data_IF_179339823558
#
_entry.id   IF_179339823558
#
_cell.length_a   1.000
_cell.length_b   1.000
_cell.length_c   1.000
_cell.angle_alpha   90.00
_cell.angle_beta   90.00
_cell.angle_gamma   90.00
#
_symmetry.space_group_name_H-M   'P 1'
#
loop_
_entity.id
_entity.type
_entity.pdbx_description
1 polymer ?
#
# COMPACT_ATOMS: atom_id res chain seq x y z
N UNK A 1 0.68 13.44 24.03
CA UNK A 1 0.03 13.79 23.03
C UNK A 1 0.09 14.34 22.33
N UNK A 2 1.49 15.45 22.47
CA UNK A 2 2.11 16.59 21.79
C UNK A 2 2.95 15.60 20.43
N UNK A 3 3.36 14.55 20.69
CA UNK A 3 4.05 14.02 20.05
C UNK A 3 4.11 13.74 18.74
N UNK A 4 2.37 12.30 18.77
CA UNK A 4 1.78 12.03 17.97
C UNK A 4 1.15 13.53 17.02
N UNK A 5 0.49 13.88 17.35
CA UNK A 5 0.00 15.57 16.87
C UNK A 5 0.65 15.89 15.93
N UNK A 6 2.34 16.07 16.31
CA UNK A 6 3.42 16.62 15.58
C UNK A 6 3.72 15.80 14.19
N UNK A 7 3.96 14.50 14.16
CA UNK A 7 4.72 13.47 13.47
C UNK A 7 2.95 13.53 12.68
N UNK A 8 1.86 13.39 12.94
CA UNK A 8 0.39 13.80 11.70
C UNK A 8 0.33 15.08 10.87
N UNK A 9 1.18 16.18 11.85
CA UNK A 9 0.99 17.69 10.98
C UNK A 9 2.35 17.41 10.03
N UNK A 10 3.21 16.63 10.39
CA UNK A 10 4.20 16.98 9.32
C UNK A 10 4.33 15.89 8.46
N UNK A 11 3.42 15.09 8.49
CA UNK A 11 2.80 14.10 7.38
C UNK A 11 1.75 14.57 6.75
N UNK A 12 1.38 15.52 7.32
CA UNK A 12 -0.22 16.41 6.33
C UNK A 12 0.51 17.40 5.95
N UNK A 13 1.45 18.16 6.03
CA UNK A 13 2.57 19.18 5.31
C UNK A 13 2.97 18.39 4.39
N UNK A 14 3.48 17.34 4.39
CA UNK A 14 4.01 16.66 3.40
C UNK A 14 3.14 16.12 1.96
N UNK A 15 1.79 16.06 2.17
CA UNK A 15 0.44 15.76 1.34
C UNK A 15 0.28 16.82 0.75
N UNK A 16 1.14 18.21 0.09
CA UNK A 16 0.63 18.78 -0.78
C UNK A 16 2.11 18.95 -1.28
N UNK A 17 3.51 17.97 -1.13
CA UNK A 17 4.55 18.91 -1.95
C UNK A 17 5.03 17.74 -2.83
N UNK A 18 4.32 16.70 -2.90
CA UNK A 18 4.98 15.56 -3.96
C UNK A 18 5.65 14.92 -3.86
N UNK A 19 6.54 14.54 -2.49
CA UNK A 19 7.86 14.11 -1.95
C UNK A 19 7.56 12.46 -1.63
N UNK A 20 8.49 12.03 -2.12
CA UNK A 20 8.77 10.34 -1.47
C UNK A 20 10.07 10.84 -0.61
N UNK A 21 10.06 9.85 0.62
CA UNK A 21 11.16 9.79 1.73
C UNK A 21 11.87 8.53 1.56
N UNK A 22 12.68 7.99 0.73
CA UNK A 22 13.05 6.53 0.58
C UNK A 22 14.44 6.36 1.16
N UNK A 23 14.39 5.14 2.04
CA UNK A 23 15.06 4.35 2.67
C UNK A 23 15.81 3.80 2.03
N UNK A 24 17.24 4.23 1.35
CA UNK A 24 18.30 3.20 0.49
C UNK A 24 18.97 2.00 1.79
N UNK A 25 19.41 0.67 0.99
CA UNK A 25 20.18 -0.30 1.45
C UNK A 25 20.20 -0.83 0.29
N UNK A 26 21.34 -1.93 0.65
CA UNK A 26 21.87 -3.01 -0.43
C UNK A 26 21.55 -4.05 -0.19
N UNK A 27 21.38 -4.97 -0.99
CA UNK A 27 21.07 -6.64 -0.67
C UNK A 27 22.69 -7.14 -0.70
N UNK A 28 24.00 -6.70 -0.54
CA UNK A 28 24.95 -7.32 -0.41
C UNK A 28 25.41 -7.16 -1.81
N UNK A 29 24.82 -6.21 -2.57
CA UNK A 29 25.16 -6.40 -4.31
C UNK A 29 25.83 -4.58 -4.47
N UNK A 30 26.43 -4.67 -5.32
CA UNK A 30 26.42 -2.75 -5.60
C UNK A 30 25.15 -2.37 -6.20
N UNK A 31 24.22 -2.95 -6.43
CA UNK A 31 22.78 -2.50 -6.32
C UNK A 31 22.21 -1.78 -5.09
N UNK A 32 21.57 -0.59 -5.42
CA UNK A 32 21.11 -0.13 -4.55
C UNK A 32 19.33 0.06 -4.49
N UNK A 33 18.97 -0.52 -3.52
CA UNK A 33 17.41 -0.52 -3.14
C UNK A 33 16.85 0.51 -2.51
N UNK A 34 15.65 0.67 -2.37
CA UNK A 34 14.51 1.66 -1.43
C UNK A 34 13.75 1.24 -1.02
N UNK A 35 12.56 1.46 0.17
CA UNK A 35 11.85 1.55 0.23
C UNK A 35 11.18 2.84 0.91
N UNK A 36 9.96 3.21 0.70
CA UNK A 36 9.20 4.00 1.23
C UNK A 36 9.34 3.78 2.57
N UNK A 37 9.75 5.00 3.75
CA UNK A 37 10.09 5.24 4.96
C UNK A 37 8.72 5.14 5.28
N UNK A 38 7.95 5.32 5.26
CA UNK A 38 6.32 5.50 6.10
C UNK A 38 6.42 4.23 6.39
N UNK A 39 6.91 2.86 5.38
CA UNK A 39 6.01 1.72 5.77
C UNK A 39 7.83 0.89 6.71
N UNK A 40 8.59 1.69 7.07
CA UNK A 40 9.62 1.15 7.74
C UNK A 40 9.25 1.66 9.49
N UNK A 41 9.20 0.97 9.92
CA UNK A 41 8.80 0.55 11.81
C UNK A 41 10.68 0.90 12.44
N UNK A 42 11.34 0.35 12.10
CA UNK A 42 12.78 0.51 12.95
C UNK A 42 13.83 -0.33 11.58
N UNK A 43 15.05 0.35 12.19
CA UNK A 43 16.27 -0.53 11.70
C UNK A 43 16.93 -0.87 12.26
N UNK A 44 17.25 -2.59 12.58
CA UNK A 44 18.23 -2.65 13.53
C UNK A 44 19.42 -4.13 13.04
N UNK A 45 20.26 -4.09 13.69
CA UNK A 45 21.06 -5.44 13.20
C UNK A 45 20.51 -6.72 13.55
N UNK A 46 20.80 -7.66 12.52
CA UNK A 46 20.28 -8.97 12.81
C UNK A 46 20.45 -9.57 14.21
N UNK A 47 19.43 -9.93 14.95
CA UNK A 47 19.55 -11.03 16.26
C UNK A 47 19.81 -12.20 15.79
N UNK A 48 19.95 -12.83 17.37
CA UNK A 48 19.82 -14.35 16.66
C UNK A 48 18.12 -14.87 16.25
N UNK A 49 18.17 -15.55 14.97
CA UNK A 49 16.87 -15.99 14.47
C UNK A 49 16.87 -17.58 15.24
N UNK A 50 15.63 -18.15 15.80
CA UNK A 50 14.79 -19.06 15.62
C UNK A 50 14.81 -19.48 14.62
N UNK A 51 14.91 -20.95 13.73
CA UNK A 51 14.78 -21.58 12.47
C UNK A 51 13.06 -21.77 13.19
N UNK A 52 12.47 -22.00 11.92
CA UNK A 52 11.03 -22.58 11.47
C UNK A 52 11.10 -23.84 10.65
N UNK A 53 10.89 -24.90 10.97
CA UNK A 53 10.48 -26.13 10.14
C UNK A 53 9.66 -26.00 8.96
N UNK A 54 9.66 -26.35 7.46
CA UNK A 54 8.72 -26.36 7.33
C UNK A 54 7.84 -24.74 6.21
N UNK A 55 8.88 -23.53 6.93
CA UNK A 55 8.96 -22.42 6.43
C UNK A 55 9.03 -22.15 4.98
N UNK A 56 8.40 -20.82 4.27
CA UNK A 56 8.96 -20.54 2.65
C UNK A 56 10.53 -20.48 2.54
N UNK A 57 10.83 -20.87 1.68
CA UNK A 57 12.39 -20.92 1.42
C UNK A 57 13.04 -19.09 1.84
N UNK A 58 12.23 -18.19 1.27
CA UNK A 58 12.47 -17.03 1.77
C UNK A 58 12.32 -16.45 3.42
N UNK A 59 11.67 -17.47 3.85
CA UNK A 59 12.04 -17.20 5.85
C UNK A 59 13.24 -17.68 6.13
N UNK A 60 13.75 -16.57 6.77
CA UNK A 60 15.17 -17.38 7.40
C UNK A 60 14.88 -17.43 8.71
N UNK A 61 14.38 -17.46 9.60
CA UNK A 61 13.50 -17.68 10.81
C UNK A 61 12.70 -16.68 11.51
N UNK A 62 12.35 -16.53 12.90
CA UNK A 62 11.78 -15.75 13.51
C UNK A 62 12.78 -14.83 14.76
N UNK A 63 12.78 -13.68 14.42
CA UNK A 63 13.59 -12.86 15.65
C UNK A 63 12.55 -12.99 17.08
N UNK A 64 13.32 -12.85 17.74
CA UNK A 64 12.11 -12.15 19.31
C UNK A 64 12.46 -10.85 19.41
N UNK A 65 11.62 -9.90 19.41
CA UNK A 65 11.67 -8.33 19.53
C UNK A 65 10.74 -8.06 20.28
N UNK A 66 11.36 -7.34 21.61
CA UNK A 66 10.48 -6.75 22.37
C UNK A 66 8.95 -7.65 23.09
N UNK A 67 9.24 -9.24 22.50
CA UNK A 67 8.46 -10.02 23.22
C UNK A 67 7.51 -10.16 22.67
N UNK A 68 7.67 -10.07 20.96
CA UNK A 68 6.93 -10.18 19.66
C UNK A 68 7.93 -11.31 18.89
N UNK A 69 7.02 -12.02 18.32
CA UNK A 69 8.07 -12.94 17.23
C UNK A 69 7.76 -12.84 16.11
N UNK A 70 8.70 -12.32 15.42
CA UNK A 70 8.60 -11.42 13.95
C UNK A 70 9.59 -12.19 12.89
N UNK A 71 8.62 -13.07 11.96
CA UNK A 71 9.51 -13.68 10.67
C UNK A 71 10.66 -12.58 10.15
N UNK A 72 11.82 -13.41 9.98
CA UNK A 72 12.39 -12.76 9.25
C UNK A 72 12.72 -12.96 7.66
N UNK A 73 12.35 -12.69 6.66
CA UNK A 73 12.50 -12.50 5.22
C UNK A 73 13.49 -12.28 4.53
N UNK A 74 14.68 -13.00 3.57
CA UNK A 74 15.74 -12.66 3.10
C UNK A 74 14.59 -12.22 1.87
N UNK A 75 15.36 -10.79 2.06
CA UNK A 75 14.67 -9.81 0.61
C UNK A 75 15.39 -10.14 -0.89
N UNK A 76 16.46 -10.59 -0.41
CA UNK A 76 17.33 -11.25 -1.88
C UNK A 76 17.44 -11.60 -1.93
N UNK A 77 16.68 -13.16 -1.32
CA UNK A 77 15.95 -14.77 -1.64
C UNK A 77 14.79 -14.04 -2.55
N UNK A 78 13.83 -13.59 -1.68
CA UNK A 78 12.57 -13.29 -2.32
C UNK A 78 12.27 -13.04 -3.40
N UNK A 79 13.37 -11.91 -3.54
CA UNK A 79 12.97 -11.18 -5.08
C UNK A 79 14.46 -11.78 -6.15
N UNK A 80 14.65 -13.04 -5.71
CA UNK A 80 15.22 -13.92 -6.37
C UNK A 80 16.59 -13.78 -6.79
N UNK A 81 17.04 -12.68 -6.11
CA UNK A 81 19.02 -13.47 -6.60
C UNK A 81 19.76 -14.15 -5.53
N UNK A 82 20.54 -14.77 -6.30
CA UNK A 82 21.61 -15.64 -5.75
C UNK A 82 21.59 -15.21 -4.61
N UNK A 83 22.01 -16.06 -3.42
CA UNK A 83 22.55 -16.01 -1.72
C UNK A 83 23.99 -15.07 -1.95
N UNK A 84 23.50 -14.17 -1.04
CA UNK A 84 24.74 -13.16 -0.64
C UNK A 84 26.20 -14.07 -0.25
N UNK A 85 27.45 -14.16 -0.67
CA UNK A 85 28.64 -14.31 -0.07
C UNK A 85 28.51 -13.92 1.49
N UNK A 86 29.54 -14.81 1.79
CA UNK A 86 29.45 -14.53 3.59
C UNK A 86 30.35 -13.75 3.83
N UNK A 87 29.83 -12.86 4.83
CA UNK A 87 30.66 -11.39 5.50
C UNK A 87 30.01 -10.18 5.00
N UNK A 88 28.87 -10.05 4.54
CA UNK A 88 27.90 -8.90 4.25
C UNK A 88 27.45 -8.28 5.29
N UNK A 89 27.10 -7.29 5.60
CA UNK A 89 26.18 -6.58 6.57
C UNK A 89 25.13 -7.06 6.88
N UNK A 90 24.51 -7.40 7.47
CA UNK A 90 22.91 -7.96 7.88
C UNK A 90 22.27 -6.93 8.91
N UNK A 91 21.58 -6.14 8.05
CA UNK A 91 20.53 -5.10 8.52
C UNK A 91 18.93 -6.14 8.61
N UNK A 92 18.01 -5.65 9.50
CA UNK A 92 16.68 -5.92 9.55
C UNK A 92 16.09 -4.63 9.64
N UNK A 93 15.22 -4.35 8.03
CA UNK A 93 14.23 -2.94 7.86
C UNK A 93 13.29 -3.94 8.83
N UNK A 94 12.50 -3.44 9.96
CA UNK A 94 11.16 -3.69 10.18
C UNK A 94 10.54 -3.09 9.85
N UNK A 95 9.07 -3.54 9.16
CA UNK A 95 8.07 -3.46 8.51
C UNK A 95 6.78 -3.72 9.58
N UNK A 96 5.47 -2.73 9.43
CA UNK A 96 4.42 -3.35 10.39
C UNK A 96 3.65 -3.10 8.85
N UNK A 97 2.62 -4.24 8.42
CA UNK A 97 2.11 -4.47 7.50
C UNK A 97 1.11 -5.53 7.81
N UNK A 98 -0.69 -4.96 7.53
CA UNK A 98 -1.91 -5.90 8.33
C UNK A 98 -1.57 -5.70 9.61
N UNK A 99 -1.17 -4.87 10.35
CA UNK A 99 -0.82 -4.94 12.11
C UNK A 99 -0.13 -6.65 12.04
N UNK A 100 0.79 -7.23 11.23
CA UNK A 100 1.59 -7.89 11.32
C UNK A 100 2.93 -7.27 11.36
N UNK A 101 3.67 -7.50 11.84
CA UNK A 101 5.22 -6.66 12.04
C UNK A 101 5.92 -8.13 11.82
N UNK A 102 6.78 -7.76 10.50
CA UNK A 102 7.86 -8.67 9.88
C UNK A 102 9.15 -7.30 9.48
N UNK A 103 10.46 -8.61 9.54
CA UNK A 103 11.50 -8.15 9.18
C UNK A 103 12.32 -8.36 7.82
N UNK A 104 12.73 -7.66 7.19
CA UNK A 104 13.73 -7.81 5.61
C UNK A 104 14.91 -7.89 5.72
N UNK A 105 15.26 -9.19 5.81
CA UNK A 105 17.21 -9.16 6.04
C UNK A 105 17.76 -8.51 4.63
N UNK A 106 18.55 -7.46 5.02
CA UNK A 106 19.30 -7.01 3.78
C UNK A 106 20.41 -6.75 4.08
N UNK A 107 21.09 -6.18 3.38
CA UNK A 107 22.73 -5.78 3.63
C UNK A 107 22.90 -4.20 4.24
N UNK A 108 23.68 -3.70 3.95
CA UNK A 108 24.05 -2.44 4.20
C UNK A 108 22.67 -1.35 4.20
N UNK A 109 22.16 -0.81 5.25
CA UNK A 109 21.68 0.46 4.98
C UNK A 109 22.26 1.80 4.92
N UNK A 110 21.95 2.88 4.39
CA UNK A 110 22.44 3.70 3.66
C UNK A 110 21.47 4.68 4.32
N UNK A 111 21.35 6.23 3.94
CA UNK A 111 20.49 6.98 4.17
C UNK A 111 19.21 7.38 3.53
N UNK A 112 18.54 7.92 4.14
CA UNK A 112 17.14 8.62 3.72
C UNK A 112 17.33 9.74 2.28
N UNK A 113 16.47 9.41 1.54
CA UNK A 113 16.79 10.42 0.53
C UNK A 113 15.71 11.12 0.23
N UNK A 114 15.47 12.32 -0.30
CA UNK A 114 13.80 12.80 -0.46
C UNK A 114 14.14 13.20 -1.83
N UNK A 115 12.62 12.24 -3.14
CA UNK A 115 12.72 12.44 -4.17
C UNK A 115 11.52 13.13 -4.33
N UNK A 116 11.06 13.70 -5.74
CA UNK A 116 9.86 13.95 -6.20
C UNK A 116 9.17 12.93 -7.09
N UNK A 117 8.15 12.51 -7.09
CA UNK A 117 7.05 11.71 -7.34
C UNK A 117 7.58 11.93 -9.03
N UNK A 118 7.70 12.96 -9.63
CA UNK A 118 8.46 13.45 -11.25
C UNK A 118 9.41 12.79 -11.20
N UNK A 119 9.94 12.29 -10.31
CA UNK A 119 11.34 12.02 -10.90
C UNK A 119 11.78 10.37 -10.60
N UNK A 120 10.89 9.76 -10.03
CA UNK A 120 10.39 8.48 -10.65
C UNK A 120 9.86 7.94 -11.90
N UNK A 121 10.35 6.87 -12.45
CA UNK A 121 9.96 6.37 -13.69
C UNK A 121 9.64 4.95 -13.20
N UNK A 122 8.53 4.28 -13.77
CA UNK A 122 8.41 3.04 -14.02
C UNK A 122 8.97 1.85 -14.31
N UNK A 123 9.55 0.76 -14.12
CA UNK A 123 10.41 0.14 -14.79
C UNK A 123 9.97 -0.59 -15.66
N UNK A 124 11.31 -1.13 -16.39
CA UNK A 124 10.84 -0.90 -17.98
C UNK A 124 10.06 -2.19 -18.27
N UNK A 125 9.55 -2.53 -19.23
CA UNK A 125 8.57 -3.37 -19.60
C UNK A 125 8.96 -4.46 -20.24
N UNK A 126 10.45 -4.66 -20.05
CA UNK A 126 11.14 -5.70 -20.46
C UNK A 126 11.46 -6.57 -19.35
N UNK A 127 11.39 -6.01 -17.83
CA UNK A 127 11.53 -6.54 -16.82
C UNK A 127 10.27 -7.27 -16.68
N UNK A 128 10.32 -8.80 -16.23
CA UNK A 128 8.91 -9.76 -16.46
C UNK A 128 7.91 -9.13 -15.29
N UNK A 129 6.93 -10.60 -15.52
CA UNK A 129 5.88 -10.14 -14.67
C UNK A 129 6.07 -10.61 -13.55
N UNK A 130 7.27 -11.08 -12.91
CA UNK A 130 7.88 -11.63 -11.69
C UNK A 130 8.65 -10.12 -11.05
N UNK A 131 7.87 -8.67 -11.27
CA UNK A 131 8.96 -7.52 -11.02
C UNK A 131 8.45 -7.24 -9.45
N UNK A 132 9.07 -7.26 -8.87
CA UNK A 132 9.31 -6.63 -7.31
C UNK A 132 9.24 -5.01 -6.96
N UNK A 133 9.81 -4.31 -8.74
CA UNK A 133 10.00 -3.28 -8.37
C UNK A 133 8.36 -2.45 -8.71
N UNK A 134 8.33 -1.24 -7.73
CA UNK A 134 7.26 0.00 -7.76
C UNK A 134 7.82 0.79 -9.00
N UNK A 135 9.03 1.22 -8.83
CA UNK A 135 9.87 2.46 -9.69
C UNK A 135 11.54 2.12 -9.61
N UNK A 136 11.85 3.03 -10.25
CA UNK A 136 12.84 3.44 -10.76
C UNK A 136 13.54 5.19 -10.17
N UNK A 137 14.45 4.84 -9.80
CA UNK A 137 14.89 6.55 -9.33
C UNK A 137 16.00 7.02 -9.69
N UNK A 138 16.97 8.53 -9.65
CA UNK A 138 18.09 8.80 -9.96
C UNK A 138 18.24 9.35 -8.99
N UNK A 139 19.75 8.97 -8.08
CA UNK A 139 19.80 9.74 -7.13
C UNK A 139 21.44 9.98 -6.97
N UNK A 140 21.58 11.18 -7.25
CA UNK A 140 23.07 11.78 -6.87
C UNK A 140 23.89 11.85 -5.41
N UNK A 141 24.67 10.70 -5.66
CA UNK A 141 25.87 10.71 -4.82
C UNK A 141 27.55 10.24 -5.19
N UNK A 142 28.00 11.24 -4.19
CA UNK A 142 29.09 11.97 -4.59
C UNK A 142 29.67 11.66 -6.16
N UNK A 143 29.14 12.38 -6.60
CA UNK A 143 28.87 13.00 -8.05
C UNK A 143 28.70 12.14 -8.99
N UNK A 144 28.13 10.57 -8.74
CA UNK A 144 27.68 10.17 -9.63
C UNK A 144 26.12 9.88 -9.62
N UNK A 145 25.44 9.86 -10.35
CA UNK A 145 24.18 9.05 -10.66
C UNK A 145 23.89 7.90 -10.84
N UNK A 146 23.63 7.47 -9.37
CA UNK A 146 23.06 5.85 -9.32
C UNK A 146 21.54 5.55 -9.25
N UNK A 147 21.19 5.02 -10.20
CA UNK A 147 19.88 4.50 -10.34
C UNK A 147 19.81 3.29 -9.00
N UNK A 148 18.50 3.87 -8.32
CA UNK A 148 17.89 3.18 -7.19
C UNK A 148 16.72 2.33 -7.46
N UNK A 149 16.61 1.19 -6.95
CA UNK A 149 15.28 0.51 -7.30
C UNK A 149 14.37 0.81 -6.03
N UNK A 150 12.77 0.76 -6.33
CA UNK A 150 11.98 0.87 -5.20
C UNK A 150 11.21 -0.37 -5.53
N UNK A 151 11.50 -0.65 -3.90
CA UNK A 151 11.11 -2.17 -4.13
C UNK A 151 9.39 -2.64 -3.28
N UNK A 152 8.56 -3.20 -4.17
CA UNK A 152 7.41 -3.47 -3.49
C UNK A 152 7.72 -4.90 -2.50
N UNK A 153 7.66 -4.47 -1.22
CA UNK A 153 7.48 -4.84 0.27
C UNK A 153 6.13 -5.99 0.13
N UNK A 154 5.06 -5.26 0.10
CA UNK A 154 3.63 -5.87 -0.17
C UNK A 154 3.32 -6.86 -0.95
N UNK A 155 4.12 -6.35 -2.20
CA UNK A 155 3.91 -7.68 -3.57
C UNK A 155 5.57 -9.10 -2.72
N UNK A 156 6.10 -8.35 -2.30
CA UNK A 156 6.98 -9.36 -1.79
C UNK A 156 6.31 -10.50 -0.79
N UNK A 157 5.66 -9.76 0.09
CA UNK A 157 4.78 -10.59 1.19
C UNK A 157 3.97 -11.30 0.58
N UNK A 158 2.85 -10.54 -0.21
CA UNK A 158 1.78 -11.26 -0.88
C UNK A 158 2.35 -12.92 -1.52
N UNK A 159 3.54 -13.50 -2.16
CA UNK A 159 3.96 -14.52 -2.40
C UNK A 159 4.65 -15.10 -1.65
N UNK A 160 5.30 -14.60 -0.25
CA UNK A 160 5.71 -15.55 0.68
C UNK A 160 4.15 -16.21 1.78
N UNK A 161 2.94 -15.00 1.56
CA UNK A 161 2.24 -15.53 2.84
C UNK A 161 0.84 -15.48 1.75
N UNK A 162 0.32 -16.55 2.02
CA UNK A 162 -0.91 -16.96 1.29
C UNK A 162 -1.79 -15.78 2.51
N UNK A 163 -2.69 -14.89 1.61
CA UNK A 163 -3.62 -13.64 2.48
C UNK A 163 -4.90 -14.56 2.13
N UNK A 164 -5.45 -14.67 3.25
CA UNK A 164 -7.17 -14.71 3.21
C UNK A 164 -7.60 -14.06 2.52
N UNK A 165 -8.42 -13.36 1.51
CA UNK A 165 -9.20 -13.10 1.47
C UNK A 165 -10.59 -13.79 1.59
N UNK A 166 -10.99 -14.60 2.27
CA UNK A 166 -12.42 -14.95 2.31
C UNK A 166 -13.06 -14.09 3.60
N UNK A 167 -14.52 -14.08 3.28
CA UNK A 167 -15.35 -13.06 4.46
C UNK A 167 -15.99 -14.25 5.43
N UNK A 168 -15.72 -13.86 6.63
CA UNK A 168 -16.40 -14.78 7.85
C UNK A 168 -17.83 -14.64 7.31
N UNK A 169 -18.58 -15.61 8.04
CA UNK A 169 -20.22 -16.31 7.80
C UNK A 169 -20.56 -14.93 8.69
N UNK A 170 -20.27 -14.68 9.59
CA UNK A 170 -20.75 -13.55 10.92
C UNK A 170 -20.88 -11.96 10.08
N UNK A 171 -20.19 -12.13 9.12
CA UNK A 171 -19.85 -10.81 8.68
C UNK A 171 -21.11 -10.51 7.62
N UNK A 172 -20.86 -11.32 6.69
CA UNK A 172 -22.00 -11.61 5.61
C UNK A 172 -23.31 -11.19 5.66
N UNK A 173 -23.78 -9.83 5.46
CA UNK A 173 -25.11 -9.60 5.50
C UNK A 173 -26.23 -10.16 3.92
N UNK A 174 -26.42 -11.31 4.02
CA UNK A 174 -27.08 -11.87 2.86
C UNK A 174 -28.42 -11.66 2.29
N UNK A 175 -28.73 -10.93 2.97
CA UNK A 175 -30.06 -9.85 2.37
C UNK A 175 -29.56 -8.83 1.84
N UNK A 176 -28.82 -8.23 1.77
CA UNK A 176 -27.88 -7.09 1.24
C UNK A 176 -27.15 -7.69 -0.35
N UNK A 177 -27.07 -8.57 -0.72
CA UNK A 177 -26.78 -9.37 -2.09
C UNK A 177 -27.58 -9.18 -3.05
N UNK A 178 -28.56 -8.94 -3.11
CA UNK A 178 -29.59 -8.67 -4.32
C UNK A 178 -29.63 -7.19 -4.49
N UNK A 179 -28.94 -6.38 -3.64
CA UNK A 179 -29.12 -5.00 -4.04
C UNK A 179 -28.01 -4.38 -4.09
N UNK A 180 -26.67 -5.15 -3.89
CA UNK A 180 -25.07 -5.11 -4.32
C UNK A 180 -25.33 -5.50 -5.28
N UNK A 181 -25.87 -6.72 -6.08
CA UNK A 181 -25.34 -7.10 -7.30
C UNK A 181 -25.75 -6.37 -8.78
N UNK A 182 -24.76 -5.84 -9.15
CA UNK A 182 -24.22 -4.77 -10.86
C UNK A 182 -24.07 -3.55 -9.71
N UNK A 183 -24.21 -3.47 -8.73
CA UNK A 183 -23.39 -1.79 -8.18
C UNK A 183 -22.02 -1.84 -8.42
N UNK A 184 -21.44 -0.86 -9.03
CA UNK A 184 -20.51 -0.49 -9.36
C UNK A 184 -19.21 0.24 -7.89
N UNK A 185 -18.00 -0.33 -8.06
CA UNK A 185 -17.22 0.18 -7.24
C UNK A 185 -15.98 0.44 -8.02
N UNK A 186 -15.30 1.67 -7.81
CA UNK A 186 -14.33 2.23 -8.26
C UNK A 186 -13.17 1.91 -7.38
N UNK A 187 -11.65 1.20 -7.85
CA UNK A 187 -10.69 0.63 -7.06
C UNK A 187 -9.74 1.45 -7.32
N UNK A 188 -8.87 2.15 -6.46
CA UNK A 188 -7.65 3.24 -7.20
C UNK A 188 -6.19 2.64 -6.30
N UNK A 189 -5.76 1.80 -6.94
CA UNK A 189 -4.45 1.40 -5.98
C UNK A 189 -3.16 0.91 -7.55
N UNK A 190 -2.41 1.43 -6.87
CA UNK A 190 -0.89 1.37 -8.21
C UNK A 190 -0.28 -0.43 -7.69
N UNK A 191 -0.32 -0.92 -6.43
CA UNK A 191 -0.32 -2.18 -6.48
C UNK A 191 -1.02 -3.40 -6.90
N UNK A 192 -1.15 -4.02 -7.68
CA UNK A 192 -2.02 -5.22 -8.65
C UNK A 192 -1.83 -6.45 -7.90
N UNK A 193 -1.51 -6.66 -6.60
CA UNK A 193 -1.53 -7.45 -5.53
C UNK A 193 -2.58 -6.60 -4.42
N UNK A 194 -2.48 -5.55 -4.17
CA UNK A 194 -3.40 -4.97 -3.43
C UNK A 194 -5.22 -4.77 -4.23
N UNK A 195 -4.91 -4.52 -5.37
CA UNK A 195 -5.98 -4.56 -6.25
C UNK A 195 -6.87 -5.90 -6.08
N UNK A 196 -6.06 -6.96 -6.56
CA UNK A 196 -6.55 -8.50 -6.71
C UNK A 196 -6.96 -8.70 -5.66
N UNK A 197 -6.39 -8.44 -4.38
CA UNK A 197 -7.05 -8.79 -2.74
C UNK A 197 -8.53 -8.17 -2.25
N UNK A 198 -8.79 -6.72 -2.76
CA UNK A 198 -9.88 -6.16 -2.49
C UNK A 198 -10.47 -6.36 -3.76
N UNK A 199 -10.74 -6.94 -5.17
CA UNK A 199 -11.13 -7.91 -5.71
C UNK A 199 -11.79 -8.87 -5.41
N UNK A 200 -11.01 -9.24 -4.99
CA UNK A 200 -11.43 -11.01 -4.75
C UNK A 200 -12.15 -11.18 -3.27
N UNK A 201 -12.32 -10.41 -2.61
CA UNK A 201 -13.03 -10.12 -1.29
C UNK A 201 -14.20 -9.41 -2.01
N UNK A 202 -14.16 -8.90 -2.79
CA UNK A 202 -15.77 -7.80 -3.92
C UNK A 202 -16.27 -8.72 -4.30
N UNK A 203 -15.60 -9.88 -5.26
CA UNK A 203 -16.50 -10.67 -6.08
C UNK A 203 -17.19 -11.82 -5.32
N UNK A 204 -16.98 -12.01 -3.77
CA UNK A 204 -18.10 -12.34 -3.13
C UNK A 204 -19.37 -11.45 -2.84
N UNK A 205 -19.44 -10.35 -3.18
CA UNK A 205 -20.80 -9.77 -3.00
C UNK A 205 -21.32 -9.26 -4.67
N UNK A 206 -20.69 -9.99 -5.46
CA UNK A 206 -21.61 -9.40 -6.77
C UNK A 206 -21.43 -8.20 -7.03
N UNK A 207 -20.50 -7.41 -6.87
CA UNK A 207 -20.27 -6.16 -7.23
C UNK A 207 -19.89 -6.17 -8.62
N UNK A 208 -20.00 -4.91 -9.12
CA UNK A 208 -18.95 -4.69 -10.78
C UNK A 208 -17.88 -3.94 -10.29
N UNK A 209 -16.59 -4.21 -10.63
CA UNK A 209 -15.35 -3.72 -10.09
C UNK A 209 -14.60 -2.64 -11.36
N UNK A 210 -14.26 -1.63 -11.03
CA UNK A 210 -13.75 -0.57 -12.22
C UNK A 210 -12.28 -0.46 -11.68
N UNK A 211 -11.26 -0.67 -12.13
CA UNK A 211 -9.87 -0.61 -11.74
C UNK A 211 -9.12 0.63 -12.50
N UNK A 212 -8.64 1.73 -11.57
CA UNK A 212 -7.27 2.15 -11.99
C UNK A 212 -6.13 2.56 -11.30
N UNK A 213 -5.32 2.29 -11.85
CA UNK A 213 -3.86 1.96 -11.42
C UNK A 213 -3.06 3.54 -10.51
N UNK A 214 -3.59 4.55 -10.35
CA UNK A 214 -3.42 5.81 -9.68
C UNK A 214 -4.41 6.95 -10.29
N UNK A 215 -4.28 7.63 -9.22
CA UNK A 215 -5.35 9.09 -8.44
C UNK A 215 -5.65 9.68 -9.85
N UNK A 216 -4.79 10.17 -10.70
CA UNK A 216 -4.51 10.71 -11.74
C UNK A 216 -5.67 9.97 -13.03
N UNK A 217 -5.42 8.94 -13.19
CA UNK A 217 -6.20 8.12 -14.13
C UNK A 217 -7.57 7.75 -13.43
N UNK A 218 -7.68 7.72 -11.81
CA UNK A 218 -9.28 7.80 -11.49
C UNK A 218 -10.07 9.38 -11.85
N UNK A 219 -9.23 10.22 -11.52
CA UNK A 219 -9.53 11.75 -11.69
C UNK A 219 -10.11 11.85 -12.46
N UNK A 220 -9.11 11.63 -13.80
CA UNK A 220 -9.42 11.80 -15.44
C UNK A 220 -10.86 10.53 -15.60
N UNK A 221 -11.09 9.42 -15.45
CA UNK A 221 -12.21 9.00 -15.67
C UNK A 221 -13.32 9.52 -14.87
N UNK A 222 -13.54 10.07 -13.82
CA UNK A 222 -14.76 10.41 -12.88
C UNK A 222 -15.11 11.92 -13.45
N UNK A 223 -13.96 13.25 -14.03
CA UNK A 223 -14.27 14.04 -14.85
C UNK A 223 -14.63 13.82 -16.49
N UNK A 224 -14.63 13.20 -17.38
CA UNK A 224 -14.57 12.52 -17.88
C UNK A 224 -16.11 12.04 -17.97
N UNK A 225 -16.58 11.09 -17.55
CA UNK A 225 -18.19 10.86 -16.86
C UNK A 225 -19.01 11.99 -16.61
N UNK A 226 -18.53 12.74 -15.52
CA UNK A 226 -19.39 13.88 -15.38
C UNK A 226 -19.39 14.69 -16.83
N UNK A 227 -18.61 14.77 -17.58
CA UNK A 227 -18.63 15.53 -19.25
C UNK A 227 -19.47 15.67 -19.99
N UNK A 228 -19.83 13.34 -19.95
CA UNK A 228 -20.63 12.83 -20.36
C UNK A 228 -21.97 13.23 -20.04
N UNK A 229 -22.28 13.89 -18.68
CA UNK A 229 -23.45 14.05 -17.95
C UNK A 229 -24.31 12.60 -17.26
N UNK A 230 -22.80 11.69 -16.85
CA UNK A 230 -23.53 10.80 -15.93
C UNK A 230 -22.69 11.01 -14.83
N UNK A 231 -23.73 11.13 -13.86
CA UNK A 231 -24.11 10.99 -12.55
C UNK A 231 -23.32 10.30 -11.82
N UNK A 232 -21.83 10.64 -11.10
CA UNK A 232 -21.10 9.52 -10.59
C UNK A 232 -21.54 8.96 -9.28
N UNK A 233 -22.32 9.98 -8.72
CA UNK A 233 -22.40 9.76 -7.01
C UNK A 233 -23.47 8.74 -7.45
N UNK A 234 -24.60 8.49 -8.66
CA UNK A 234 -25.24 7.39 -8.57
C UNK A 234 -24.75 6.47 -9.28
N UNK A 235 -24.13 6.65 -10.05
CA UNK A 235 -23.15 5.31 -10.73
C UNK A 235 -22.73 4.37 -10.19
N UNK A 236 -21.55 5.26 -9.21
CA UNK A 236 -20.58 4.51 -8.44
C UNK A 236 -21.46 4.28 -6.84
N UNK A 237 -21.43 2.78 -6.22
CA UNK A 237 -21.58 2.79 -4.47
C UNK A 237 -20.67 3.39 -3.91
N UNK A 238 -19.41 3.10 -4.30
CA UNK A 238 -18.39 3.93 -3.63
C UNK A 238 -16.81 3.86 -4.46
N UNK A 239 -15.97 5.17 -3.96
CA UNK A 239 -14.57 4.51 -4.34
C UNK A 239 -13.71 4.13 -3.20
N UNK A 240 -12.53 2.62 -3.40
CA UNK A 240 -11.93 2.38 -2.85
C UNK A 240 -10.39 3.30 -3.44
N UNK A 241 -9.94 3.81 -2.79
CA UNK A 241 -8.50 4.61 -3.14
C UNK A 241 -7.36 3.86 -1.86
N UNK A 242 -6.40 3.60 -2.63
CA UNK A 242 -4.72 3.29 -1.79
C UNK A 242 -4.66 5.21 -1.40
N UNK A 243 -4.23 5.54 -0.23
CA UNK A 243 -3.82 6.28 0.28
C UNK A 243 -2.06 6.95 -0.44
N UNK A 244 -1.15 6.14 -0.65
CA UNK A 244 0.35 6.46 -1.24
C UNK A 244 0.07 5.77 -3.16
N UNK A 245 -0.10 6.62 -3.51
CA UNK A 245 0.28 6.20 -4.96
C UNK A 245 0.79 6.98 -5.97
N UNK A 246 2.02 6.85 -7.15
CA UNK A 246 2.09 7.51 -8.03
C UNK A 246 1.03 8.52 -8.69
N UNK A 247 2.11 9.96 -9.36
CA UNK A 247 1.66 10.63 -10.00
C UNK A 247 0.77 11.63 -9.35
N UNK A 248 -0.63 10.80 -8.19
CA UNK A 248 -1.44 11.43 -7.74
C UNK A 248 -2.19 10.37 -6.60
N UNK A 249 -1.86 10.49 -5.52
CA UNK A 249 -2.05 10.15 -4.14
C UNK A 249 -3.79 9.97 -3.58
N UNK A 250 -3.77 8.85 -3.03
CA UNK A 250 -5.50 9.52 -2.64
C UNK A 250 -6.14 10.20 -1.72
N UNK A 251 -4.94 11.04 -1.17
CA UNK A 251 -5.42 12.22 0.11
C UNK A 251 -5.96 13.44 -1.47
N UNK A 252 -4.54 13.81 -2.31
CA UNK A 252 -5.04 14.50 -3.57
C UNK A 252 -6.22 14.25 -4.13
N UNK A 253 -6.39 12.95 -4.72
CA UNK A 253 -7.11 12.54 -5.59
C UNK A 253 -8.91 12.79 -4.80
N UNK A 254 -8.46 12.49 -3.36
CA UNK A 254 -9.85 12.55 -2.30
C UNK A 254 -10.23 14.20 -2.25
N UNK A 255 -9.16 15.51 -2.51
CA UNK A 255 -9.55 16.40 -2.14
C UNK A 255 -10.23 17.31 -3.91
N UNK A 256 -9.12 16.57 -4.78
CA UNK A 256 -9.73 16.99 -6.12
C UNK A 256 -11.31 16.37 -6.25
N UNK A 257 -11.72 15.38 -6.05
CA UNK A 257 -13.08 15.16 -5.52
C UNK A 257 -14.23 15.96 -5.21
N UNK A 258 -14.07 16.08 -4.15
CA UNK A 258 -14.99 17.45 -3.43
C UNK A 258 -14.57 18.34 -3.15
N UNK A 259 -13.64 18.96 -4.12
CA UNK A 259 -13.23 20.32 -5.27
C UNK A 259 -14.28 20.78 -6.16
N UNK A 260 -15.08 19.12 -6.68
CA UNK A 260 -15.83 19.51 -7.67
C UNK A 260 -17.16 18.90 -7.67
N UNK A 261 -17.80 20.17 -7.46
CA UNK A 261 -19.27 20.16 -7.28
C UNK A 261 -20.38 18.82 -7.53
N UNK A 262 -19.96 18.54 -9.00
CA UNK A 262 -20.66 16.80 -9.62
C UNK A 262 -20.27 16.08 -9.41
N UNK A 263 -18.84 15.96 -8.59
CA UNK A 263 -18.80 14.16 -7.77
C UNK A 263 -18.35 14.35 -6.47
N UNK A 264 -18.68 15.33 -5.50
CA UNK A 264 -18.11 16.21 -4.25
C UNK A 264 -18.56 14.70 -3.11
N UNK A 265 -20.04 14.33 -3.76
CA UNK A 265 -21.04 13.44 -2.62
C UNK A 265 -20.64 11.96 -3.09
N UNK A 266 -19.63 12.01 -3.78
CA UNK A 266 -19.08 9.68 -3.81
C UNK A 266 -18.42 9.90 -2.99
N UNK A 267 -18.80 8.52 -2.22
CA UNK A 267 -18.79 8.20 -1.17
C UNK A 267 -17.27 7.19 -1.48
N UNK A 268 -15.93 7.99 -0.81
CA UNK A 268 -14.79 7.53 -0.69
C UNK A 268 -14.51 6.89 0.66
N UNK A 269 -14.26 5.64 0.46
CA UNK A 269 -12.52 5.32 1.68
C UNK A 269 -11.33 5.05 1.05
N UNK A 270 -10.43 5.27 2.26
CA UNK A 270 -9.25 5.53 1.74
C UNK A 270 -8.55 3.66 2.73
N UNK A 271 -7.83 3.10 1.66
CA UNK A 271 -7.94 1.67 2.00
C UNK A 271 -6.09 1.80 2.10
N UNK A 272 -5.44 1.86 3.21
CA UNK A 272 -3.82 2.34 3.28
C UNK A 272 -3.39 0.99 4.03
N UNK A 273 -2.05 0.58 4.42
CA UNK A 273 -1.30 0.14 4.50
C UNK A 273 -0.43 0.64 6.14
N UNK A 274 -0.92 1.67 6.22
CA UNK A 274 -0.78 2.51 7.10
C UNK A 274 -1.25 2.20 8.84
N UNK A 275 -0.67 1.33 9.47
CA UNK A 275 -1.34 0.87 10.64
C UNK A 275 -0.41 1.90 11.94
N UNK A 276 -1.88 2.65 11.80
CA UNK A 276 -1.45 3.21 13.53
C UNK A 276 -2.94 3.64 13.47
N UNK A 277 -3.12 4.78 15.07
CA UNK A 277 -4.17 4.85 15.27
C UNK A 277 -5.03 6.42 14.21
N UNK A 278 -4.70 6.51 13.26
CA UNK A 278 -5.50 6.72 12.21
C UNK A 278 -6.67 6.54 12.96
N UNK A 279 -7.44 7.74 13.26
CA UNK A 279 -9.01 8.13 13.85
C UNK A 279 -9.93 8.75 12.69
N UNK A 280 -11.06 9.12 13.58
CA UNK A 280 -12.16 10.16 13.03
C UNK A 280 -11.32 11.61 12.73
N UNK A 281 -10.47 12.07 13.25
CA UNK A 281 -9.80 13.05 13.07
C UNK A 281 -9.19 13.65 11.66
N UNK A 282 -8.87 12.03 11.02
CA UNK A 282 -7.79 11.89 9.93
C UNK A 282 -8.84 11.49 8.96
N UNK A 283 -10.30 11.37 8.82
CA UNK A 283 -11.57 11.07 7.96
C UNK A 283 -11.37 12.62 7.54
N UNK A 284 -12.06 12.98 8.92
CA UNK A 284 -12.49 14.61 8.97
C UNK A 284 -11.63 15.37 7.70
N UNK A 285 -10.22 15.64 8.33
CA UNK A 285 -9.19 16.26 7.69
C UNK A 285 -8.98 15.93 6.34
N UNK A 286 -8.99 14.84 5.84
CA UNK A 286 -9.00 14.34 4.44
C UNK A 286 -9.95 14.65 3.59
N UNK A 287 -11.01 14.44 4.43
CA UNK A 287 -12.53 14.64 3.37
C UNK A 287 -12.76 13.15 3.02
N UNK A 288 -12.24 12.30 3.16
CA UNK A 288 -12.60 10.86 2.67
C UNK A 288 -14.19 10.50 3.98
N UNK A 289 -14.91 9.71 3.55
CA UNK A 289 -15.85 9.15 4.67
C UNK A 289 -15.96 7.99 5.19
N UNK A 290 -14.82 6.96 4.85
CA UNK A 290 -13.90 5.57 5.78
C UNK A 290 -12.72 6.01 5.25
N UNK A 291 -12.23 5.10 6.43
CA UNK A 291 -10.90 4.93 6.57
C UNK A 291 -10.06 3.60 7.19
N UNK A 292 -10.08 2.49 6.04
CA UNK A 292 -10.22 1.13 6.47
C UNK A 292 -8.19 0.86 5.98
N UNK A 293 -7.85 -0.36 7.11
CA UNK A 293 -6.32 -0.63 6.53
C UNK A 293 -6.81 -1.88 5.75
N UNK A 294 -5.68 -1.70 5.08
CA UNK A 294 -5.64 -2.79 3.65
C UNK A 294 -5.59 -4.51 4.42
N UNK A 295 -5.99 -5.09 3.32
CA UNK A 295 -6.19 -6.79 3.66
C UNK A 295 -6.85 -7.09 5.09
N UNK A 296 -7.72 -6.57 5.14
CA UNK A 296 -9.14 -6.97 6.24
C UNK A 296 -10.13 -6.74 5.41
N UNK A 297 -10.35 -8.55 5.00
CA UNK A 297 -11.65 -8.45 4.02
C UNK A 297 -13.04 -8.37 4.69
N UNK A 298 -13.21 -8.51 5.95
CA UNK A 298 -14.34 -8.37 7.23
C UNK A 298 -14.53 -6.77 7.01
N UNK A 299 -13.61 -6.20 7.17
CA UNK A 299 -13.58 -4.65 7.63
C UNK A 299 -14.21 -3.90 6.46
N UNK A 300 -13.63 -4.36 5.15
CA UNK A 300 -13.90 -3.60 3.57
C UNK A 300 -15.59 -4.27 3.90
N UNK A 301 -15.83 -5.39 3.60
CA UNK A 301 -17.43 -5.70 3.38
C UNK A 301 -18.13 -5.31 4.41
N UNK A 302 -17.78 -5.19 5.66
CA UNK A 302 -19.04 -3.91 6.37
C UNK A 302 -19.29 -2.62 6.06
N UNK A 303 -17.70 -2.15 5.15
CA UNK A 303 -18.11 -0.52 4.44
C UNK A 303 -18.99 -0.82 3.60
N UNK A 304 -19.07 -1.59 3.03
CA UNK A 304 -20.09 -1.45 1.35
C UNK A 304 -21.31 -2.05 2.14
N UNK A 305 -21.24 -2.84 2.90
CA UNK A 305 -22.92 -3.22 3.53
C UNK A 305 -23.25 -1.97 3.95
N UNK A 306 -22.81 -1.13 5.05
CA UNK A 306 -22.89 -0.10 5.46
C UNK A 306 -23.09 1.05 4.62
N UNK A 307 -22.59 1.33 3.54
CA UNK A 307 -22.75 1.81 2.63
C UNK A 307 -23.73 2.18 1.86
N UNK A 308 -24.43 0.39 1.03
CA UNK A 308 -25.80 -0.02 0.52
C UNK A 308 -26.68 0.28 1.34
N UNK A 309 -26.81 0.21 3.22
CA UNK A 309 -27.53 0.78 3.69
C UNK A 309 -28.28 2.51 3.99
N UNK A 310 -26.85 2.93 3.67
CA UNK A 310 -27.46 4.16 3.67
C UNK A 310 -28.02 4.33 2.66
N UNK A 311 -28.10 4.34 1.25
CA UNK A 311 -28.96 4.18 0.07
C UNK A 311 -29.93 3.29 -0.57
N UNK A 312 -30.56 2.64 0.41
CA UNK A 312 -31.51 1.85 0.33
C UNK A 312 -33.03 2.68 1.28
#
# INVERSE_FOLDING_TARGET
MSSVLSSVDQRTQLVGENRLELLMFTLNSRQTFAINVFKVKEVLKLPALTQLPGSHSSIRGVASLRGESVPVIDLRRAIGFPPAKDGGDQNLIITEYNRSVQGFLVGEVKNIVNTAWTEIQPPPRTVGRANYLTAITKVEENQQVNLVEIIDVEKVLAEIIDYDVSISEHTLDRSLLPHLSGKKILIVDDSSTARNQVKGTLDQLGVEIIECFDGAMAFNLLKQWCDEGIDVCNELLMMITDAEMPEMDGYKLTHEVRSDPRMRDLFITLNTSLSGSFNDAMVEKVGCDRFISKFQPDLLVEVVQDRMRETL
#
